data_IF_080625250429
#
_entry.id   IF_080625250429
#
_cell.length_a   1.000
_cell.length_b   1.000
_cell.length_c   1.000
_cell.angle_alpha   90.00
_cell.angle_beta   90.00
_cell.angle_gamma   90.00
#
_symmetry.space_group_name_H-M   'P 1'
#
loop_
_entity.id
_entity.type
_entity.pdbx_description
1 polymer ?
#
# COMPACT_ATOMS: atom_id res chain seq x y z
N UNK A 1 12.85 12.97 -34.12
CA UNK A 1 12.57 12.16 -33.28
C UNK A 1 12.86 12.34 -32.27
N UNK A 2 12.08 12.31 -30.86
CA UNK A 2 13.32 12.73 -29.59
C UNK A 2 13.22 11.08 -29.19
N UNK A 3 13.83 10.58 -28.71
CA UNK A 3 14.84 9.19 -28.66
C UNK A 3 13.78 8.80 -27.14
N UNK A 4 12.64 8.03 -27.58
CA UNK A 4 12.03 7.33 -26.03
C UNK A 4 12.94 6.41 -25.39
N UNK A 5 13.89 7.43 -24.42
CA UNK A 5 14.40 6.47 -22.86
C UNK A 5 13.27 5.89 -22.08
N UNK A 6 12.79 6.64 -21.66
CA UNK A 6 11.58 6.48 -20.06
C UNK A 6 10.61 6.31 -20.70
N UNK A 7 9.39 6.09 -19.38
CA UNK A 7 8.30 5.59 -19.62
C UNK A 7 7.49 6.90 -19.66
N UNK A 8 7.58 8.01 -18.64
CA UNK A 8 7.75 9.46 -19.39
C UNK A 8 7.26 9.96 -20.51
N UNK A 9 8.85 9.66 -21.30
CA UNK A 9 8.72 10.25 -22.37
C UNK A 9 7.46 9.37 -23.55
N UNK A 10 7.53 8.06 -23.39
CA UNK A 10 6.52 7.27 -24.39
C UNK A 10 5.35 7.93 -24.04
N UNK A 11 4.37 8.08 -22.63
CA UNK A 11 3.27 8.66 -22.63
C UNK A 11 2.56 9.61 -22.88
N UNK A 12 4.13 10.69 -22.56
CA UNK A 12 4.28 12.11 -23.51
C UNK A 12 4.10 12.30 -24.60
N UNK A 13 4.63 11.68 -25.25
CA UNK A 13 4.90 11.05 -26.93
C UNK A 13 3.20 10.98 -27.71
N UNK A 14 2.54 9.81 -26.84
CA UNK A 14 1.33 9.50 -27.05
C UNK A 14 -0.15 10.55 -26.47
N UNK A 15 0.50 11.68 -26.27
CA UNK A 15 -1.11 12.95 -25.89
C UNK A 15 -1.98 12.29 -24.95
N UNK A 16 -1.38 11.16 -23.95
CA UNK A 16 -2.12 10.75 -23.17
C UNK A 16 -1.50 11.53 -21.79
N UNK A 17 -3.20 11.86 -21.14
CA UNK A 17 -3.09 12.15 -19.20
C UNK A 17 -2.56 11.08 -18.78
N UNK A 18 -1.81 10.79 -17.51
CA UNK A 18 -1.52 9.93 -17.24
C UNK A 18 -1.22 9.86 -15.63
N UNK A 19 -1.19 8.94 -14.70
CA UNK A 19 -1.21 8.95 -12.99
C UNK A 19 -0.28 7.52 -12.72
N UNK A 20 0.70 7.54 -12.08
CA UNK A 20 1.67 6.91 -11.44
C UNK A 20 0.78 6.30 -10.19
N UNK A 21 0.64 5.34 -10.09
CA UNK A 21 0.21 4.73 -8.61
C UNK A 21 0.90 3.37 -7.88
N UNK A 22 1.64 3.91 -7.03
CA UNK A 22 2.61 2.65 -6.26
C UNK A 22 1.41 1.79 -5.87
N UNK A 23 2.13 0.28 -5.70
CA UNK A 23 0.95 -0.66 -5.20
C UNK A 23 1.65 -1.90 -4.62
N UNK A 24 2.53 -1.84 -3.68
CA UNK A 24 3.64 -2.75 -3.46
C UNK A 24 3.11 -2.44 -2.04
N UNK A 25 3.34 -1.25 -0.96
CA UNK A 25 2.94 -1.29 0.65
C UNK A 25 1.77 -0.67 0.41
N UNK A 26 1.22 0.51 -0.15
CA UNK A 26 -0.16 0.74 -0.39
C UNK A 26 -0.81 1.05 -1.61
N UNK A 27 -1.53 1.75 -2.11
CA UNK A 27 -2.37 2.46 -3.16
C UNK A 27 -2.16 3.60 -3.11
N UNK A 28 -1.39 4.33 -3.25
CA UNK A 28 -0.77 6.01 -3.27
C UNK A 28 -0.57 6.26 -4.60
N UNK A 29 -0.74 7.60 -4.94
CA UNK A 29 -0.62 8.28 -5.94
C UNK A 29 1.05 8.75 -5.51
N UNK A 30 1.89 8.12 -6.99
CA UNK A 30 3.06 9.09 -6.92
C UNK A 30 3.67 9.97 -7.97
N UNK A 31 3.98 11.92 -7.63
CA UNK A 31 3.88 12.52 -8.45
C UNK A 31 4.49 12.51 -9.44
N UNK A 32 4.03 12.71 -10.80
CA UNK A 32 4.67 12.54 -11.54
C UNK A 32 6.34 13.17 -11.69
N UNK A 33 6.07 14.20 -11.59
CA UNK A 33 8.06 14.64 -11.18
C UNK A 33 8.72 14.42 -10.33
N UNK A 34 8.09 13.72 -9.32
CA UNK A 34 9.10 12.32 -8.41
C UNK A 34 8.98 11.16 -9.51
N UNK A 35 8.31 10.77 -9.93
CA UNK A 35 8.46 9.78 -11.17
C UNK A 35 9.60 9.99 -12.16
N UNK A 36 9.69 11.01 -12.81
CA UNK A 36 10.56 11.61 -13.86
C UNK A 36 12.10 11.46 -12.94
N UNK A 37 12.45 11.64 -12.36
CA UNK A 37 13.72 11.60 -11.38
C UNK A 37 13.56 10.41 -11.00
N UNK A 38 12.68 9.26 -10.34
CA UNK A 38 13.31 7.87 -10.15
C UNK A 38 13.48 7.68 -11.82
N UNK A 39 13.23 7.98 -13.47
CA UNK A 39 13.61 7.05 -14.37
C UNK A 39 14.88 7.82 -14.41
N UNK A 40 15.33 8.77 -14.30
CA UNK A 40 16.78 9.45 -14.34
C UNK A 40 17.69 8.79 -13.53
N UNK A 41 17.02 8.04 -12.42
CA UNK A 41 18.06 7.54 -11.36
C UNK A 41 18.58 8.61 -10.37
N UNK A 42 18.09 9.48 -10.50
CA UNK A 42 18.43 10.86 -9.46
C UNK A 42 17.68 10.89 -7.60
N UNK A 43 16.53 9.55 -7.73
CA UNK A 43 15.77 8.86 -6.58
C UNK A 43 15.46 8.02 -6.51
N UNK A 44 15.65 7.40 -5.42
CA UNK A 44 15.59 6.04 -5.49
C UNK A 44 13.63 5.44 -5.27
N UNK A 45 13.21 4.59 -5.40
CA UNK A 45 11.81 4.05 -5.32
C UNK A 45 11.55 4.29 -4.15
N UNK A 46 10.31 5.18 -3.98
CA UNK A 46 9.82 5.88 -2.86
C UNK A 46 9.33 4.79 -1.52
N UNK A 47 8.42 3.60 -2.35
CA UNK A 47 8.13 2.90 -1.76
C UNK A 47 8.45 1.08 -2.05
N UNK A 48 9.46 0.38 -1.58
CA UNK A 48 9.93 -0.76 -2.04
C UNK A 48 9.58 -0.93 -1.04
N UNK A 49 9.13 -2.74 -1.73
CA UNK A 49 8.67 -4.05 -0.86
C UNK A 49 9.23 -4.98 -1.38
N UNK A 50 10.29 -5.92 -0.33
CA UNK A 50 11.03 -6.58 -1.08
C UNK A 50 11.96 -6.84 -2.23
N UNK A 51 12.65 -5.78 -2.50
CA UNK A 51 13.17 -4.61 -3.63
C UNK A 51 12.57 -4.84 -4.56
N UNK A 52 11.18 -4.74 -4.49
CA UNK A 52 10.25 -4.44 -6.26
C UNK A 52 9.20 -3.45 -5.83
N UNK A 53 9.80 -2.61 -7.40
CA UNK A 53 9.06 -1.66 -7.54
C UNK A 53 7.55 -2.11 -8.28
N UNK A 54 6.53 -2.05 -7.25
CA UNK A 54 5.24 -2.72 -7.92
C UNK A 54 4.46 -1.36 -8.01
N UNK A 55 4.05 -1.06 -8.82
CA UNK A 55 3.72 0.15 -9.89
C UNK A 55 2.16 -0.09 -10.93
N UNK A 56 1.59 1.03 -10.71
CA UNK A 56 0.16 0.91 -12.20
C UNK A 56 0.44 2.37 -12.79
N UNK A 57 0.79 2.34 -14.08
CA UNK A 57 0.62 3.48 -15.05
C UNK A 57 -1.22 3.28 -14.94
N UNK A 58 -2.26 4.41 -14.76
CA UNK A 58 -2.98 4.75 -15.66
C UNK A 58 -2.66 5.69 -16.25
N UNK A 59 -3.39 5.47 -17.47
CA UNK A 59 -2.99 6.79 -18.52
C UNK A 59 -4.71 6.41 -19.42
N UNK A 60 -4.79 7.96 -19.84
CA UNK A 60 -6.42 8.77 -20.40
C UNK A 60 -6.08 9.20 -21.95
N UNK A 61 -7.41 9.49 -22.49
CA UNK A 61 -7.54 9.95 -23.39
C UNK A 61 -8.65 11.58 -22.69
N UNK A 62 -9.25 12.07 -23.83
CA UNK A 62 -9.67 13.26 -23.60
C UNK A 62 -11.20 12.87 -23.41
N UNK A 63 -11.40 11.42 -24.05
CA UNK A 63 -12.89 10.83 -23.15
C UNK A 63 -12.85 9.95 -22.10
N UNK A 64 -11.94 10.52 -21.20
CA UNK A 64 -11.38 9.64 -19.66
C UNK A 64 -11.55 8.29 -19.84
N UNK A 65 -11.64 7.83 -20.97
CA UNK A 65 -11.24 5.98 -21.02
C UNK A 65 -9.74 5.58 -20.47
N UNK A 66 -9.65 4.85 -19.28
CA UNK A 66 -8.48 4.51 -18.62
C UNK A 66 -7.92 3.03 -19.29
N UNK A 67 -6.85 2.74 -19.46
CA UNK A 67 -5.74 2.05 -19.84
C UNK A 67 -5.07 2.11 -18.37
N UNK A 68 -4.74 0.82 -18.15
CA UNK A 68 -3.80 0.64 -16.89
C UNK A 68 -2.94 -0.80 -17.04
N UNK A 69 -1.46 0.00 -17.05
CA UNK A 69 -0.20 -1.14 -16.80
C UNK A 69 0.04 -1.44 -15.39
N UNK A 70 -0.33 -2.91 -15.06
CA UNK A 70 0.64 -2.87 -13.80
C UNK A 70 2.33 -3.69 -13.88
N UNK A 71 2.78 -2.81 -13.34
CA UNK A 71 4.35 -2.97 -13.42
C UNK A 71 5.05 -3.73 -12.09
N UNK A 72 5.81 -4.54 -12.31
CA UNK A 72 6.88 -4.89 -11.38
C UNK A 72 8.55 -4.74 -11.67
N UNK A 73 9.11 -4.33 -11.20
CA UNK A 73 10.61 -4.09 -11.91
C UNK A 73 11.77 -4.16 -10.57
N UNK A 74 12.46 -4.93 -10.67
CA UNK A 74 13.68 -5.67 -9.74
C UNK A 74 14.25 -4.22 -9.36
N UNK A 75 14.40 -3.74 -7.94
CA UNK A 75 15.82 -2.68 -7.75
C UNK A 75 17.07 -2.86 -7.16
N UNK A 76 17.91 -2.23 -7.57
CA UNK A 76 19.22 -2.61 -7.32
C UNK A 76 19.10 -2.11 -5.31
N UNK A 77 20.64 -2.58 -5.05
CA UNK A 77 20.71 -1.81 -3.41
C UNK A 77 20.70 -1.18 -3.09
N UNK A 78 20.00 0.59 -4.05
CA UNK A 78 20.71 1.69 -3.80
C UNK A 78 18.97 1.78 -4.03
N UNK A 79 18.02 0.86 -4.52
CA UNK A 79 16.64 1.05 -4.56
C UNK A 79 16.61 1.70 -5.60
N UNK A 80 17.36 1.93 -6.89
CA UNK A 80 17.14 2.61 -8.16
C UNK A 80 16.12 1.53 -9.38
N UNK A 81 15.41 1.63 -9.98
CA UNK A 81 14.96 1.07 -11.43
C UNK A 81 15.98 0.74 -12.31
N UNK A 82 16.57 -0.52 -12.93
CA UNK A 82 17.52 -0.51 -13.55
C UNK A 82 17.10 -0.05 -15.46
N UNK A 83 17.66 0.75 -15.43
CA UNK A 83 17.43 1.40 -17.02
C UNK A 83 17.14 0.35 -17.97
N UNK A 84 18.23 -0.22 -17.94
CA UNK A 84 18.32 -1.65 -18.96
C UNK A 84 16.80 -2.75 -19.10
N UNK A 85 16.24 -2.84 -17.88
CA UNK A 85 14.84 -3.00 -17.44
C UNK A 85 13.47 -1.98 -18.38
N UNK A 86 13.67 -0.55 -17.82
CA UNK A 86 12.81 -0.03 -18.52
C UNK A 86 13.20 0.12 -20.04
N UNK A 87 14.20 0.12 -20.25
CA UNK A 87 14.40 0.17 -21.60
C UNK A 87 13.86 -1.08 -22.80
N UNK A 88 13.83 -2.32 -22.16
CA UNK A 88 13.58 -3.53 -22.82
C UNK A 88 11.92 -3.44 -22.59
N UNK A 89 10.94 -3.14 -21.75
CA UNK A 89 9.76 -2.87 -21.78
C UNK A 89 9.30 -1.61 -22.53
N UNK A 90 10.33 -0.75 -22.73
CA UNK A 90 9.71 0.35 -23.68
C UNK A 90 9.70 -0.34 -25.20
N UNK A 91 10.80 -1.88 -25.64
CA UNK A 91 10.99 -1.83 -26.74
C UNK A 91 9.63 -2.93 -26.34
N UNK A 92 9.14 -3.53 -25.97
CA UNK A 92 8.57 -4.15 -26.04
C UNK A 92 6.60 -3.77 -26.56
N UNK A 93 6.78 -2.15 -25.50
CA UNK A 93 5.20 -1.71 -25.87
C UNK A 93 5.56 -1.02 -27.53
N UNK A 94 6.48 -0.54 -28.11
CA UNK A 94 6.67 -0.10 -28.93
C UNK A 94 6.47 -0.86 -30.37
N UNK A 95 6.80 -2.56 -30.16
CA UNK A 95 6.70 -3.56 -31.12
C UNK A 95 5.44 -4.05 -30.72
N UNK A 96 4.95 -3.72 -29.74
CA UNK A 96 3.10 -4.27 -29.94
C UNK A 96 2.07 -3.30 -30.13
N UNK A 97 2.53 -1.66 -29.96
CA UNK A 97 1.55 -0.67 -30.05
C UNK A 97 1.87 0.38 -30.94
N UNK A 98 3.50 0.11 -32.17
CA UNK A 98 4.06 1.64 -32.19
C UNK A 98 4.21 2.50 -31.29
N UNK A 99 4.11 4.26 -31.78
CA UNK A 99 4.62 4.67 -31.04
C UNK A 99 3.42 5.42 -30.67
N UNK A 100 1.90 5.23 -30.87
CA UNK A 100 0.75 6.08 -30.20
C UNK A 100 -0.05 4.54 -29.64
N UNK A 101 -0.09 5.26 -28.29
CA UNK A 101 -0.85 4.07 -27.20
C UNK A 101 -2.05 4.30 -27.35
N UNK A 102 -2.94 5.47 -28.17
CA UNK A 102 -4.89 5.40 -28.05
C UNK A 102 -4.85 4.81 -28.90
N UNK A 103 -4.49 3.69 -29.66
CA UNK A 103 -5.19 2.33 -30.18
C UNK A 103 -6.06 1.87 -29.73
N UNK A 104 -7.28 1.35 -30.37
CA UNK A 104 -7.76 0.13 -29.72
C UNK A 104 -6.51 -1.13 -30.10
N UNK A 105 -6.70 -1.38 -28.76
CA UNK A 105 -5.74 -3.18 -29.23
C UNK A 105 -6.54 -3.97 -29.70
N UNK A 106 -5.66 -4.77 -30.42
CA UNK A 106 -5.95 -6.50 -30.86
C UNK A 106 -6.28 -7.15 -29.48
N UNK A 107 -6.93 -8.35 -29.70
CA UNK A 107 -6.20 -9.26 -28.66
C UNK A 107 -4.96 -9.75 -28.75
N UNK A 108 -4.57 -10.25 -29.93
CA UNK A 108 -2.95 -10.27 -29.92
C UNK A 108 -2.05 -9.42 -29.38
N UNK A 109 -2.34 -8.14 -29.82
CA UNK A 109 -1.57 -6.91 -28.79
C UNK A 109 -1.90 -7.16 -27.30
N UNK A 110 -3.11 -7.28 -26.73
CA UNK A 110 -3.16 -7.43 -25.74
C UNK A 110 -2.41 -8.41 -24.55
N UNK A 111 -2.24 -10.33 -25.66
CA UNK A 111 -1.59 -10.51 -25.24
C UNK A 111 -0.16 -10.50 -25.05
N UNK A 112 0.13 -10.34 -25.89
CA UNK A 112 1.60 -9.99 -26.28
C UNK A 112 2.20 -9.05 -24.89
N UNK A 113 1.22 -7.83 -25.09
CA UNK A 113 1.28 -7.09 -23.59
C UNK A 113 1.64 -7.65 -22.26
N UNK A 114 0.75 -8.35 -21.82
CA UNK A 114 -0.07 -9.45 -20.61
C UNK A 114 1.26 -10.03 -20.46
N UNK A 115 2.17 -10.48 -22.07
CA UNK A 115 3.15 -11.85 -21.69
C UNK A 115 4.28 -11.10 -21.92
N UNK A 116 4.74 -10.60 -20.92
CA UNK A 116 6.17 -9.69 -20.60
C UNK A 116 6.43 -10.09 -19.37
N UNK A 117 8.25 -9.57 -19.00
CA UNK A 117 8.80 -10.13 -17.88
C UNK A 117 8.81 -8.89 -16.25
N UNK A 118 7.77 -7.70 -17.19
CA UNK A 118 7.88 -6.87 -16.41
C UNK A 118 6.38 -6.21 -16.03
N UNK A 119 5.26 -7.28 -16.24
CA UNK A 119 4.10 -7.10 -15.69
C UNK A 119 3.54 -8.12 -14.78
N UNK A 120 2.69 -7.65 -13.81
CA UNK A 120 1.96 -8.56 -13.10
C UNK A 120 0.47 -8.60 -12.53
N UNK A 121 0.02 -9.33 -11.82
CA UNK A 121 -1.31 -9.26 -11.75
C UNK A 121 -1.48 -8.66 -10.37
N UNK A 122 -2.30 -7.76 -9.76
CA UNK A 122 -2.11 -7.71 -8.28
C UNK A 122 -3.42 -8.53 -7.73
N UNK A 123 -3.80 -8.72 -6.60
CA UNK A 123 -4.45 -9.28 -5.90
C UNK A 123 -5.83 -9.01 -6.23
N UNK A 124 -6.89 -9.40 -5.97
CA UNK A 124 -7.92 -9.10 -6.25
C UNK A 124 -8.57 -7.99 -5.23
N UNK A 125 -8.54 -8.14 -4.24
CA UNK A 125 -9.04 -6.94 -3.68
C UNK A 125 -8.11 -5.73 -3.87
N UNK A 126 -7.04 -5.87 -3.99
CA UNK A 126 -5.91 -4.33 -4.21
C UNK A 126 -6.40 -4.17 -5.75
N UNK A 127 -6.55 -5.06 -7.14
CA UNK A 127 -7.28 -4.48 -7.73
C UNK A 127 -8.68 -3.96 -8.05
N UNK A 128 -9.83 -4.99 -6.84
CA UNK A 128 -10.93 -4.05 -6.89
C UNK A 128 -10.67 -2.82 -6.44
N UNK A 129 -9.84 -2.39 -5.29
CA UNK A 129 -9.75 -1.39 -4.71
C UNK A 129 -9.08 -0.04 -5.81
N UNK A 130 -7.47 -0.25 -5.69
CA UNK A 130 -7.40 0.25 -7.26
C UNK A 130 -8.45 0.86 -8.48
N UNK A 131 -9.02 -0.02 -9.10
CA UNK A 131 -10.51 0.41 -9.75
C UNK A 131 -11.17 1.43 -9.05
N UNK A 132 -11.78 0.93 -8.14
CA UNK A 132 -12.87 1.73 -7.54
C UNK A 132 -12.00 3.69 -7.51
N UNK A 133 -10.55 3.22 -7.44
CA UNK A 133 -9.95 4.66 -7.09
C UNK A 133 -9.45 5.46 -8.23
N UNK A 134 -9.53 4.99 -9.42
CA UNK A 134 -9.27 4.88 -10.90
C UNK A 134 -10.80 5.68 -11.20
N UNK A 135 -11.66 5.05 -11.13
CA UNK A 135 -12.86 5.48 -11.74
C UNK A 135 -13.11 6.88 -10.84
N UNK A 136 -13.20 6.94 -9.34
CA UNK A 136 -13.42 7.86 -8.15
C UNK A 136 -12.17 8.87 -8.61
N UNK A 137 -11.16 9.19 -8.95
CA UNK A 137 -10.06 9.99 -9.92
C UNK A 137 -10.45 10.64 -10.97
N UNK A 138 -11.26 9.62 -11.94
CA UNK A 138 -11.47 10.43 -13.21
C UNK A 138 -12.98 10.53 -13.46
N UNK A 139 -13.35 10.63 -12.09
CA UNK A 139 -14.95 11.19 -12.30
C UNK A 139 -15.67 10.19 -12.88
N UNK A 140 -15.79 9.06 -13.18
CA UNK A 140 -16.42 8.37 -13.64
C UNK A 140 -17.37 7.49 -12.67
N UNK A 141 -18.43 7.01 -12.94
CA UNK A 141 -19.50 6.13 -12.60
C UNK A 141 -19.13 5.24 -11.40
N UNK A 142 -18.84 5.07 -10.11
CA UNK A 142 -19.28 4.02 -9.66
C UNK A 142 -19.57 2.58 -10.11
N UNK A 143 -19.11 1.10 -9.62
CA UNK A 143 -19.57 -0.17 -10.05
C UNK A 143 -21.10 -0.35 -9.97
N UNK A 144 -21.78 -1.37 -10.65
CA UNK A 144 -22.64 -1.77 -10.14
C UNK A 144 -23.39 -2.44 -8.48
N UNK A 145 -22.04 -2.30 -8.00
CA UNK A 145 -22.41 -2.52 -6.32
C UNK A 145 -22.45 -1.48 -5.77
N UNK A 146 -22.01 -0.56 -6.07
CA UNK A 146 -21.94 0.49 -4.59
C UNK A 146 -23.20 1.26 -4.78
N UNK A 147 -24.26 1.06 -4.91
CA UNK A 147 -25.81 1.42 -4.37
C UNK A 147 -26.90 0.59 -3.28
N UNK A 148 -25.89 -0.68 -3.60
CA UNK A 148 -26.44 -2.01 -2.73
C UNK A 148 -25.39 -1.74 -1.32
N UNK A 149 -24.04 -1.43 -1.51
CA UNK A 149 -23.21 -1.63 -0.75
C UNK A 149 -23.66 -0.30 0.36
N UNK A 150 -24.03 1.17 -0.03
CA UNK A 150 -24.42 2.35 0.31
C UNK A 150 -25.36 2.06 1.30
N UNK A 151 -26.84 1.30 0.59
CA UNK A 151 -27.53 0.64 1.89
C UNK A 151 -27.61 -0.09 2.35
N UNK A 152 -26.59 -1.19 2.74
CA UNK A 152 -25.90 -1.69 3.61
C UNK A 152 -25.66 -1.16 4.47
N UNK A 153 -24.29 0.03 4.07
CA UNK A 153 -23.84 0.58 5.41
C UNK A 153 -24.52 2.04 5.73
N UNK A 154 -25.97 1.93 5.49
CA UNK A 154 -26.30 3.10 6.01
C UNK A 154 -27.51 2.44 7.10
N UNK A 155 -27.05 1.29 6.99
CA UNK A 155 -28.35 0.36 7.99
C UNK A 155 -29.75 0.03 7.50
N UNK A 156 -30.14 0.44 6.51
CA UNK A 156 -31.36 0.01 5.55
C UNK A 156 -31.50 -1.32 5.66
N UNK A 157 -30.35 -2.05 6.10
CA UNK A 157 -30.88 -3.68 5.53
C UNK A 157 -30.18 -4.16 6.79
N UNK A 158 -30.24 -5.33 7.39
CA UNK A 158 -29.91 -6.05 8.63
C UNK A 158 -28.45 -6.34 8.78
N UNK A 159 -27.95 -6.05 9.45
CA UNK A 159 -26.53 -6.28 9.50
C UNK A 159 -25.51 -7.44 9.13
N UNK A 160 -26.64 -8.85 9.14
CA UNK A 160 -26.35 -10.32 8.88
C UNK A 160 -26.38 -10.21 7.55
N UNK A 161 -27.08 -9.74 7.23
CA UNK A 161 -27.38 -9.87 5.54
C UNK A 161 -26.05 -9.36 4.72
N UNK A 162 -25.25 -9.47 4.88
CA UNK A 162 -24.31 -8.97 4.22
C UNK A 162 -23.42 -9.29 3.07
N UNK A 163 -24.12 -10.80 2.96
CA UNK A 163 -23.53 -11.70 1.85
C UNK A 163 -23.33 -11.06 0.55
N UNK A 164 -24.62 -10.47 -0.02
CA UNK A 164 -24.98 -9.68 -1.28
C UNK A 164 -24.25 -8.47 -1.47
N UNK A 165 -23.22 -7.94 -0.56
CA UNK A 165 -22.34 -6.88 -0.49
C UNK A 165 -21.04 -7.38 -0.51
N UNK A 166 -20.99 -7.06 -2.10
CA UNK A 166 -19.57 -7.24 -2.58
C UNK A 166 -18.76 -6.22 -2.42
N UNK A 167 -17.46 -6.86 -2.36
CA UNK A 167 -16.07 -6.37 -2.15
C UNK A 167 -15.95 -5.10 -2.71
N UNK A 168 -16.12 -4.83 -4.47
CA UNK A 168 -16.15 -4.25 -4.85
C UNK A 168 -17.28 -2.83 -4.43
N UNK A 169 -18.24 -3.04 -4.10
CA UNK A 169 -19.13 -1.67 -3.50
C UNK A 169 -18.61 -1.10 -1.95
N UNK A 170 -18.02 -2.24 -1.23
CA UNK A 170 -17.54 -1.46 -0.39
C UNK A 170 -16.06 -0.85 -0.29
N UNK A 171 -15.10 -1.36 -1.71
CA UNK A 171 -13.99 -0.32 -2.20
C UNK A 171 -14.48 0.91 -2.81
N UNK A 172 -15.56 1.06 -4.15
CA UNK A 172 -15.98 2.45 -4.05
C UNK A 172 -16.65 3.25 -3.02
N UNK A 173 -17.02 2.50 -2.44
CA UNK A 173 -17.47 3.39 -1.02
C UNK A 173 -16.08 4.15 -0.15
N UNK A 174 -14.84 3.29 -0.08
CA UNK A 174 -14.13 3.96 0.27
C UNK A 174 -12.78 4.91 -0.94
N UNK A 175 -12.84 4.60 -1.79
CA UNK A 175 -12.93 5.66 -3.11
C UNK A 175 -13.55 6.78 -3.12
N UNK A 176 -14.76 7.02 -2.20
CA UNK A 176 -15.84 7.84 -2.29
C UNK A 176 -16.22 8.60 -0.88
N UNK A 177 -15.07 7.96 0.09
CA UNK A 177 -15.67 8.75 1.57
C UNK A 177 -16.13 10.27 1.33
N UNK A 178 -15.91 10.91 0.59
CA UNK A 178 -15.73 12.32 1.07
C UNK A 178 -17.45 12.44 -0.13
N UNK A 179 -18.20 11.37 -0.55
CA UNK A 179 -19.63 11.92 -1.08
C UNK A 179 -20.30 11.12 -0.50
N UNK A 180 -21.40 11.88 -1.07
CA UNK A 180 -22.75 10.76 -0.46
C UNK A 180 -23.21 10.78 1.12
N UNK A 181 -22.58 11.72 1.76
CA UNK A 181 -22.09 10.80 3.15
C UNK A 181 -21.75 10.03 3.86
N UNK A 182 -20.75 9.08 2.64
CA UNK A 182 -20.08 7.96 2.86
C UNK A 182 -19.28 7.55 4.23
N UNK A 183 -18.73 8.70 4.61
CA UNK A 183 -18.08 8.42 5.74
C UNK A 183 -18.67 8.78 7.31
N UNK A 184 -19.70 9.36 6.83
CA UNK A 184 -20.56 8.97 8.15
C UNK A 184 -21.17 7.75 7.82
N UNK A 185 -22.11 7.16 6.85
CA UNK A 185 -22.54 6.42 7.49
C UNK A 185 -21.53 4.77 7.82
N UNK A 186 -20.27 5.01 7.04
CA UNK A 186 -19.02 4.40 7.37
C UNK A 186 -18.84 4.25 9.11
N UNK A 187 -18.71 5.11 9.71
CA UNK A 187 -18.79 5.95 11.54
C UNK A 187 -19.94 4.98 12.24
N UNK A 188 -21.17 5.45 11.85
CA UNK A 188 -22.28 4.58 12.56
C UNK A 188 -22.44 3.19 12.08
N UNK A 189 -21.86 2.73 11.37
CA UNK A 189 -21.86 1.22 10.96
C UNK A 189 -21.04 0.29 11.64
N UNK A 190 -19.84 0.82 12.07
CA UNK A 190 -18.85 -0.15 12.14
C UNK A 190 -18.93 -0.69 13.99
N UNK A 191 -19.77 -0.27 14.75
CA UNK A 191 -20.46 -0.97 16.13
C UNK A 191 -21.39 -1.96 15.32
N UNK A 192 -21.81 -2.35 14.43
CA UNK A 192 -22.75 -3.20 13.95
C UNK A 192 -22.18 -4.52 13.22
N UNK A 193 -21.41 -3.91 12.39
CA UNK A 193 -20.42 -4.88 11.43
C UNK A 193 -20.38 -6.27 11.74
N UNK A 194 -21.00 -7.61 11.29
CA UNK A 194 -20.40 -8.96 10.98
C UNK A 194 -18.59 -8.85 10.99
N UNK A 195 -18.17 -10.06 11.70
CA UNK A 195 -16.78 -9.70 11.47
C UNK A 195 -16.24 -10.01 9.91
N UNK A 196 -16.90 -10.39 8.68
CA UNK A 196 -16.69 -10.36 7.40
C UNK A 196 -16.19 -8.82 6.63
N UNK A 197 -17.91 -8.45 7.00
CA UNK A 197 -17.70 -7.54 6.19
C UNK A 197 -17.05 -6.10 6.80
N UNK A 198 -16.32 -6.61 8.35
CA UNK A 198 -16.28 -5.52 9.05
C UNK A 198 -14.35 -5.36 8.52
N UNK A 199 -13.72 -7.08 8.38
CA UNK A 199 -12.68 -7.06 8.31
C UNK A 199 -12.47 -6.86 6.51
N UNK A 200 -13.34 -6.78 5.46
CA UNK A 200 -13.29 -6.21 4.03
C UNK A 200 -13.48 -4.96 3.99
N UNK A 201 -14.10 -4.30 5.10
CA UNK A 201 -14.05 -2.35 5.31
C UNK A 201 -12.55 -2.31 4.85
N UNK A 202 -11.88 -2.58 6.64
CA UNK A 202 -11.04 -2.26 7.08
C UNK A 202 -9.36 -2.82 6.06
N UNK A 203 -9.78 -3.66 5.06
CA UNK A 203 -8.73 -3.97 4.40
C UNK A 203 -8.76 -3.05 3.19
N UNK A 204 -10.32 -2.45 2.79
CA UNK A 204 -10.17 -1.71 1.67
C UNK A 204 -10.21 -0.31 2.53
N UNK A 205 -10.09 0.16 3.66
CA UNK A 205 -9.45 1.38 4.47
C UNK A 205 -7.87 1.68 4.54
N UNK A 206 -7.08 0.36 4.58
CA UNK A 206 -5.61 0.42 4.79
C UNK A 206 -4.52 1.20 3.20
N UNK A 207 -5.71 1.23 2.13
CA UNK A 207 -5.04 2.08 0.82
C UNK A 207 -6.06 3.38 0.63
N UNK A 208 -6.65 3.87 1.81
CA UNK A 208 -7.34 4.44 1.70
C UNK A 208 -7.11 6.33 2.70
N UNK A 209 -6.60 7.12 2.16
CA UNK A 209 -6.97 8.40 3.02
C UNK A 209 -8.13 8.81 4.21
N UNK A 210 -7.88 8.60 5.45
CA UNK A 210 -8.78 9.10 6.10
C UNK A 210 -9.08 10.48 6.58
N UNK A 211 -10.44 10.77 6.82
CA UNK A 211 -10.59 11.98 7.03
C UNK A 211 -10.70 12.32 8.94
N UNK A 212 -10.39 13.11 9.73
CA UNK A 212 -10.10 12.35 10.66
C UNK A 212 -11.25 12.50 11.63
N UNK A 213 -12.28 12.40 11.63
CA UNK A 213 -13.47 11.61 12.32
C UNK A 213 -13.56 9.68 12.15
N UNK A 214 -13.22 9.60 10.79
CA UNK A 214 -13.43 7.98 10.37
C UNK A 214 -12.24 7.43 11.35
N UNK A 215 -11.29 8.06 11.20
CA UNK A 215 -9.78 7.62 12.11
C UNK A 215 -10.31 7.85 13.25
N UNK A 216 -10.76 8.86 14.16
CA UNK A 216 -11.05 8.70 15.49
C UNK A 216 -11.80 7.60 15.98
N UNK A 217 -12.77 7.42 15.21
CA UNK A 217 -13.68 5.89 15.51
C UNK A 217 -12.74 4.83 15.31
N UNK A 218 -12.01 4.50 14.20
CA UNK A 218 -11.19 3.56 14.20
C UNK A 218 -10.35 3.18 15.47
N UNK A 219 -9.47 4.35 16.00
CA UNK A 219 -8.85 4.36 16.50
C UNK A 219 -9.12 3.95 18.29
N UNK A 220 -10.64 4.34 18.36
CA UNK A 220 -11.37 4.04 19.82
C UNK A 220 -11.71 2.84 19.37
N UNK A 221 -11.73 1.93 18.09
CA UNK A 221 -12.39 0.47 18.05
C UNK A 221 -10.64 -0.33 18.68
N UNK A 222 -9.82 0.28 17.84
CA UNK A 222 -8.39 -0.36 17.99
C UNK A 222 -8.18 0.14 19.65
N UNK A 223 -8.08 0.84 20.22
CA UNK A 223 -7.84 1.17 21.50
C UNK A 223 -8.71 -0.04 22.56
N UNK A 224 -9.94 -0.15 21.91
CA UNK A 224 -10.54 -1.09 23.18
C UNK A 224 -10.43 -2.46 22.59
N UNK A 225 -10.03 -2.55 21.39
CA UNK A 225 -9.54 -3.98 21.26
C UNK A 225 -8.60 -4.16 22.23
N UNK A 226 -6.85 -3.23 22.00
CA UNK A 226 -5.99 -3.49 22.81
C UNK A 226 -6.29 -3.57 24.55
N UNK A 227 -7.40 -3.38 24.94
CA UNK A 227 -7.91 -3.21 25.99
C UNK A 227 -8.53 -4.39 26.72
N UNK A 228 -8.78 -5.51 25.51
CA UNK A 228 -9.53 -6.61 26.37
C UNK A 228 -8.49 -7.24 27.04
N UNK A 229 -8.78 -7.77 27.76
CA UNK A 229 -7.77 -9.28 28.58
C UNK A 229 -7.56 -10.20 27.69
N UNK A 230 -8.42 -11.12 26.86
CA UNK A 230 -7.69 -11.72 25.73
C UNK A 230 -8.25 -10.77 23.95
N UNK A 231 -7.12 -9.67 23.84
CA UNK A 231 -7.72 -9.13 22.55
C UNK A 231 -7.18 -10.23 21.40
N UNK A 232 -8.53 -9.66 20.50
CA UNK A 232 -8.05 -10.66 18.99
C UNK A 232 -6.99 -9.57 18.27
N UNK A 233 -5.99 -10.29 17.80
CA UNK A 233 -4.37 -9.77 17.17
C UNK A 233 -4.79 -9.55 16.26
N UNK A 234 -5.66 -10.49 15.64
CA UNK A 234 -5.78 -9.77 13.89
C UNK A 234 -6.92 -9.15 13.56
N UNK A 235 -7.97 -8.95 14.54
CA UNK A 235 -8.91 -7.75 14.29
C UNK A 235 -8.03 -6.27 14.70
N UNK A 236 -7.36 -6.32 15.76
CA UNK A 236 -6.53 -5.31 16.45
C UNK A 236 -5.04 -4.88 15.18
N UNK A 237 -4.61 -5.83 14.25
CA UNK A 237 -4.07 -5.73 13.11
C UNK A 237 -4.32 -5.44 12.12
N UNK A 238 -5.69 -5.56 11.89
CA UNK A 238 -6.57 -5.20 11.14
C UNK A 238 -6.78 -3.64 11.20
N UNK A 239 -7.41 -3.30 12.29
CA UNK A 239 -7.42 -1.60 12.86
C UNK A 239 -6.41 -1.05 12.36
N UNK A 240 -4.94 -1.14 12.97
CA UNK A 240 -3.70 -0.82 12.78
C UNK A 240 -3.83 -0.38 11.07
N UNK A 241 -3.81 -1.53 10.50
CA UNK A 241 -3.10 -1.54 9.02
C UNK A 241 -4.70 -0.30 8.56
N UNK A 242 -6.12 -0.37 8.97
CA UNK A 242 -6.98 0.36 8.52
C UNK A 242 -6.17 2.22 8.39
N UNK A 243 -5.48 2.08 10.04
CA UNK A 243 -5.54 3.57 10.34
C UNK A 243 -3.95 3.99 9.62
N UNK A 244 -3.29 3.64 8.93
CA UNK A 244 -2.45 3.60 7.91
C UNK A 244 -2.30 5.12 7.04
N UNK A 245 -3.73 5.35 6.86
CA UNK A 245 -4.61 6.72 5.80
C UNK A 245 -4.46 7.66 6.89
N UNK A 246 -4.34 7.48 8.23
CA UNK A 246 -4.68 8.20 8.87
C UNK A 246 -3.67 9.89 9.23
N UNK A 247 -4.17 10.80 10.01
CA UNK A 247 -3.62 11.75 10.45
C UNK A 247 -2.27 11.47 11.51
N UNK A 248 -1.05 11.18 11.23
CA UNK A 248 0.40 10.97 11.77
C UNK A 248 0.15 10.80 13.40
N UNK A 249 -0.34 12.21 14.11
CA UNK A 249 -0.31 12.27 15.13
C UNK A 249 -1.10 10.76 15.58
N UNK A 250 -2.28 10.61 15.54
CA UNK A 250 -3.70 9.35 15.56
C UNK A 250 -3.10 8.49 15.23
N UNK A 251 -2.07 8.10 14.13
CA UNK A 251 -1.16 6.79 13.83
C UNK A 251 0.00 6.45 15.02
N UNK A 252 0.60 7.51 15.40
CA UNK A 252 1.56 7.47 15.94
C UNK A 252 1.07 7.54 17.75
N UNK A 253 0.31 7.83 17.96
CA UNK A 253 -0.62 7.41 19.39
C UNK A 253 -0.82 5.75 19.30
N UNK A 254 -1.80 5.45 18.70
CA UNK A 254 -2.33 3.90 18.64
C UNK A 254 -0.38 3.11 18.35
N UNK A 255 -0.07 3.30 17.55
CA UNK A 255 1.44 2.70 17.54
C UNK A 255 2.45 3.01 18.84
N UNK A 256 1.95 4.18 19.44
CA UNK A 256 2.47 4.34 20.44
C UNK A 256 2.09 3.02 21.91
N UNK A 257 1.08 3.57 22.08
CA UNK A 257 -0.15 2.56 22.51
C UNK A 257 0.58 1.05 22.65
N UNK A 258 0.38 0.64 21.66
CA UNK A 258 0.75 -1.12 21.06
C UNK A 258 2.24 -1.29 21.61
N UNK A 259 2.74 -0.57 21.14
CA UNK A 259 4.40 -0.63 21.05
C UNK A 259 4.39 -0.74 22.62
N UNK A 260 4.21 0.13 23.54
CA UNK A 260 3.91 0.22 25.34
C UNK A 260 3.97 -1.21 25.80
N UNK A 261 3.29 -2.12 25.16
CA UNK A 261 2.58 -3.62 25.78
C UNK A 261 3.47 -4.76 25.03
N UNK A 262 4.29 -5.35 25.82
CA UNK A 262 5.30 -6.39 24.68
C UNK A 262 3.91 -7.57 24.46
N UNK A 263 2.66 -7.93 25.34
CA UNK A 263 2.00 -8.91 24.97
C UNK A 263 0.81 -8.85 23.79
N UNK A 264 1.08 -6.93 23.56
CA UNK A 264 0.30 -7.04 21.82
C UNK A 264 1.60 -6.91 20.37
N UNK A 265 2.47 -6.78 20.83
CA UNK A 265 3.69 -7.08 19.50
C UNK A 265 3.64 -8.16 18.89
N UNK A 266 2.83 -9.24 18.98
CA UNK A 266 2.75 -10.14 17.97
C UNK A 266 3.16 -10.04 16.82
N UNK A 267 3.54 -11.07 16.12
CA UNK A 267 4.26 -11.04 14.41
C UNK A 267 3.40 -10.22 13.36
N UNK A 268 2.37 -10.32 14.24
CA UNK A 268 1.16 -10.09 13.11
C UNK A 268 0.89 -8.44 13.11
N UNK A 269 0.85 -8.01 14.54
CA UNK A 269 1.03 -6.29 14.24
C UNK A 269 2.53 -5.71 14.06
N UNK A 270 3.36 -6.38 14.10
CA UNK A 270 4.66 -6.12 13.33
C UNK A 270 4.50 -5.61 12.45
N UNK A 271 4.28 -7.25 11.68
CA UNK A 271 4.28 -6.58 9.96
C UNK A 271 3.13 -6.16 9.51
N UNK A 272 2.25 -5.76 10.13
CA UNK A 272 1.24 -4.53 10.23
C UNK A 272 2.09 -3.63 9.80
N UNK A 273 3.02 -3.02 11.22
CA UNK A 273 3.48 -1.64 11.43
C UNK A 273 3.92 -1.41 10.32
N UNK A 274 5.25 -2.40 9.94
CA UNK A 274 6.61 -2.24 8.97
C UNK A 274 5.87 -2.48 7.33
N UNK A 275 4.67 -2.81 7.38
CA UNK A 275 4.33 -3.26 5.69
C UNK A 275 3.14 -1.75 5.34
N UNK A 276 2.97 -1.61 6.56
CA UNK A 276 1.06 -0.67 6.24
C UNK A 276 1.48 0.80 6.95
N UNK A 277 2.12 0.69 8.26
CA UNK A 277 2.29 2.35 8.93
C UNK A 277 3.68 2.55 9.30
N UNK A 278 4.50 2.34 8.43
CA UNK A 278 5.88 2.59 8.29
C UNK A 278 6.46 3.81 8.60
N UNK A 279 5.68 4.44 7.72
CA UNK A 279 5.92 6.26 8.61
C UNK A 279 5.77 6.32 9.77
N UNK A 280 5.29 6.27 10.91
CA UNK A 280 5.70 6.34 11.77
C UNK A 280 7.46 5.87 13.20
N UNK A 281 7.95 5.15 12.12
CA UNK A 281 9.35 4.34 12.04
C UNK A 281 10.40 6.02 11.46
N UNK A 282 9.87 7.35 11.45
CA UNK A 282 10.59 8.22 10.70
C UNK A 282 11.03 8.78 11.94
N UNK A 283 10.11 8.31 13.28
CA UNK A 283 11.05 8.65 14.73
C UNK A 283 11.85 7.95 15.58
N UNK A 284 13.22 7.90 15.55
CA UNK A 284 14.10 7.42 16.25
C UNK A 284 13.66 6.92 17.17
N UNK A 285 12.73 7.23 18.32
CA UNK A 285 12.72 6.35 19.65
C UNK A 285 11.51 5.74 19.18
N UNK A 286 10.70 5.44 18.53
CA UNK A 286 9.39 4.81 17.72
C UNK A 286 10.12 3.55 17.10
N UNK A 287 11.19 3.63 16.38
CA UNK A 287 11.95 3.22 15.39
C UNK A 287 12.75 2.06 16.56
N UNK A 288 13.77 2.90 17.48
CA UNK A 288 14.14 1.80 18.65
C UNK A 288 13.33 0.75 19.28
N UNK A 289 12.26 1.28 19.77
CA UNK A 289 10.78 0.51 20.14
C UNK A 289 10.45 -0.64 19.50
N UNK A 290 10.24 -0.60 18.22
CA UNK A 290 9.49 -1.29 17.25
C UNK A 290 10.60 -2.46 17.15
N UNK A 291 12.20 -2.49 16.70
CA UNK A 291 13.02 -3.12 16.97
C UNK A 291 13.04 -4.04 17.97
N UNK A 292 13.36 -3.35 19.31
CA UNK A 292 13.17 -3.81 20.74
C UNK A 292 12.48 -5.25 20.55
N UNK A 293 10.91 -4.55 20.03
CA UNK A 293 10.00 -5.85 20.40
C UNK A 293 9.98 -6.27 19.13
N UNK A 294 10.25 -6.53 18.01
CA UNK A 294 10.66 -7.07 17.17
C UNK A 294 11.49 -8.07 17.54
N UNK A 295 12.32 -7.65 18.39
CA UNK A 295 13.89 -8.62 18.76
C UNK A 295 13.40 -10.04 20.27
N UNK A 296 12.09 -9.42 20.92
CA UNK A 296 11.76 -9.79 21.78
C UNK A 296 10.48 -10.94 21.67
N UNK A 297 10.07 -11.36 19.81
CA UNK A 297 9.57 -11.97 19.49
C UNK A 297 10.54 -13.63 19.03
N UNK A 298 11.54 -13.22 19.23
CA UNK A 298 12.76 -14.44 19.56
C UNK A 298 12.53 -14.81 17.82
N UNK A 299 11.94 -14.26 16.82
CA UNK A 299 11.70 -14.93 15.74
C UNK A 299 12.80 -14.21 15.16
N UNK A 300 13.97 -14.89 15.03
CA UNK A 300 15.19 -13.60 13.91
C UNK A 300 15.04 -13.97 12.68
N UNK A 301 14.31 -14.75 12.05
CA UNK A 301 13.93 -14.84 10.64
C UNK A 301 13.15 -13.54 10.17
N UNK A 302 11.88 -13.28 10.75
CA UNK A 302 11.26 -12.60 11.02
C UNK A 302 11.82 -10.98 11.51
N UNK A 303 13.27 -11.07 12.12
CA UNK A 303 13.84 -9.87 12.60
C UNK A 303 14.59 -9.21 11.00
N UNK A 304 15.40 -10.12 10.33
CA UNK A 304 16.06 -10.23 9.49
C UNK A 304 14.95 -9.28 8.22
N UNK A 305 13.93 -10.22 7.76
CA UNK A 305 13.24 -9.65 7.17
C UNK A 305 12.73 -8.35 7.10
N UNK A 306 12.00 -8.07 8.41
CA UNK A 306 11.19 -6.66 8.31
C UNK A 306 12.50 -5.69 7.90
N UNK A 307 13.75 -5.80 8.99
CA UNK A 307 14.82 -5.18 9.27
C UNK A 307 15.38 -5.17 7.56
N UNK A 308 15.45 -5.96 7.07
CA UNK A 308 15.85 -5.56 5.50
C UNK A 308 15.35 -4.93 4.40
N UNK A 309 13.92 -5.62 4.77
CA UNK A 309 12.97 -4.67 3.82
C UNK A 309 12.78 -3.18 4.33
N UNK A 310 12.89 -2.88 5.45
CA UNK A 310 12.40 -1.62 6.16
C UNK A 310 13.89 -0.74 6.00
N UNK A 311 15.07 -0.72 5.87
CA UNK A 311 16.29 -0.71 5.26
C UNK A 311 16.01 0.14 4.39
N UNK A 312 15.55 -0.69 3.30
CA UNK A 312 15.39 -0.21 1.73
C UNK A 312 14.03 1.04 2.04
N UNK A 313 13.41 1.31 2.45
CA UNK A 313 13.00 2.79 2.34
C UNK A 313 13.75 3.49 2.60
N UNK A 314 13.95 4.81 1.36
CA UNK A 314 15.04 5.69 1.82
C UNK A 314 14.94 6.73 3.16
N UNK A 315 13.54 7.04 3.59
CA UNK A 315 13.44 7.69 4.84
C UNK A 315 13.98 6.90 5.92
N UNK A 316 13.30 5.73 6.06
CA UNK A 316 14.17 4.88 7.05
C UNK A 316 15.20 4.40 7.18
N UNK A 317 15.94 4.33 6.17
CA UNK A 317 17.36 3.77 5.79
C UNK A 317 18.49 4.41 7.08
N UNK A 318 18.26 5.64 6.91
CA UNK A 318 19.36 6.53 7.65
C UNK A 318 18.86 6.65 9.20
N UNK A 319 17.47 6.23 9.69
CA UNK A 319 17.12 5.58 11.13
C UNK A 319 17.43 4.85 11.34
N UNK A 320 17.27 3.57 10.47
CA UNK A 320 17.62 2.52 10.88
C UNK A 320 19.12 1.76 10.93
N UNK A 321 19.43 2.57 10.08
CA UNK A 321 21.20 1.99 10.19
C UNK A 321 22.38 2.13 11.39
N UNK A 322 21.68 3.26 12.08
CA UNK A 322 22.37 3.83 13.10
C UNK A 322 22.27 2.78 14.47
N UNK A 323 20.73 2.45 14.15
CA UNK A 323 20.35 1.66 15.17
C UNK A 323 20.90 0.55 15.27
N UNK A 324 21.74 -0.26 14.34
CA UNK A 324 22.44 -1.57 13.99
C UNK A 324 23.95 -1.40 15.44
N UNK A 325 23.87 -0.23 16.17
CA UNK A 325 24.79 -0.12 17.31
C UNK A 325 24.12 0.25 18.32
N UNK A 326 23.02 -0.10 18.15
CA UNK A 326 22.00 0.55 19.96
C UNK A 326 22.12 -0.75 20.50
N UNK A 327 22.50 -0.63 21.72
CA UNK A 327 22.18 -1.35 22.98
C UNK A 327 21.50 -1.03 23.85
N UNK A 328 19.97 -0.54 23.45
CA UNK A 328 19.00 -0.22 24.40
C UNK A 328 18.43 -1.49 24.52
N UNK A 329 18.58 -3.02 24.17
CA UNK A 329 18.41 -3.95 24.99
C UNK A 329 19.16 -5.17 24.58
N UNK A 330 19.59 -6.38 25.46
CA UNK A 330 20.01 -7.21 25.47
C UNK A 330 19.71 -7.98 24.31
N UNK A 331 17.89 -8.12 24.09
CA UNK A 331 18.01 -9.13 23.05
C UNK A 331 17.79 -8.36 21.86
N UNK A 332 17.38 -7.12 21.60
CA UNK A 332 17.89 -6.01 20.34
C UNK A 332 19.56 -6.26 20.16
N UNK A 333 20.31 -6.28 20.85
CA UNK A 333 21.76 -6.43 20.56
C UNK A 333 21.91 -8.04 19.93
N UNK A 334 21.12 -9.07 20.56
CA UNK A 334 21.40 -9.98 20.10
C UNK A 334 20.98 -10.30 18.67
N UNK A 335 19.69 -9.93 18.50
CA UNK A 335 19.07 -10.17 17.13
C UNK A 335 19.96 -8.92 16.02
N UNK A 336 20.41 -8.12 16.19
CA UNK A 336 21.18 -7.21 15.33
C UNK A 336 22.89 -7.52 15.32
N UNK A 337 23.64 -8.51 15.88
CA UNK A 337 24.52 -9.55 16.25
C UNK A 337 24.29 -10.52 15.36
N UNK A 338 23.10 -11.42 15.71
CA UNK A 338 23.03 -12.75 14.72
C UNK A 338 22.21 -11.93 13.06
N UNK A 339 21.65 -10.81 12.64
CA UNK A 339 21.53 -10.00 11.49
C UNK A 339 23.11 -10.22 10.91
N UNK A 340 23.74 -9.15 11.57
CA UNK A 340 25.04 -8.90 11.38
C UNK A 340 26.36 -10.15 10.40
N UNK A 341 25.98 -11.53 11.34
CA UNK A 341 26.62 -12.96 10.85
C UNK A 341 25.97 -13.18 10.03
N UNK A 342 24.28 -13.27 9.44
CA UNK A 342 23.80 -13.64 8.52
C UNK A 342 24.48 -13.37 7.37
N UNK A 343 24.54 -11.68 7.14
CA UNK A 343 24.97 -10.86 5.79
C UNK A 343 26.47 -11.34 5.70
N UNK A 344 27.13 -11.55 6.35
CA UNK A 344 28.76 -11.88 6.03
C UNK A 344 29.14 -13.18 5.17
N UNK A 345 27.55 -14.35 5.82
CA UNK A 345 27.87 -15.71 4.65
C UNK A 345 27.11 -15.64 3.57
N UNK A 346 26.06 -14.87 3.54
CA UNK A 346 25.55 -14.72 2.16
C UNK A 346 26.63 -14.08 0.86
#
# INVERSE_FOLDING_TARGET
>A
MDTIQTLTDLLKQSQCEFQITELGRRIQPIPQSEFEQIERGQRPWPYPLQRQARFAITYWNELKQPWIWFLNFELDERGLMKPADVGQFIRYILEAMGTRLNQSLTEAQQEKLANNPYTFKPPEDKMALFHSQVRAMLDLPASQYYEHAQSYFKGEQEWDQWQSVGLQGITDICARLGKEQNAVHLIKSLNHLPAQPRYALLGALEHTPLQSRLADRLLAQAEEEARQPEPDIFLLSAYIRALAGSPENQLSGIIHTVLAKADLCHREILIAIAGRCWSVLAGEKLAEQFLIRLAQTGEQSLFNQLFADLVMLPELRIILLPLLHSTASAELEAAITALQHSTKNS
#
